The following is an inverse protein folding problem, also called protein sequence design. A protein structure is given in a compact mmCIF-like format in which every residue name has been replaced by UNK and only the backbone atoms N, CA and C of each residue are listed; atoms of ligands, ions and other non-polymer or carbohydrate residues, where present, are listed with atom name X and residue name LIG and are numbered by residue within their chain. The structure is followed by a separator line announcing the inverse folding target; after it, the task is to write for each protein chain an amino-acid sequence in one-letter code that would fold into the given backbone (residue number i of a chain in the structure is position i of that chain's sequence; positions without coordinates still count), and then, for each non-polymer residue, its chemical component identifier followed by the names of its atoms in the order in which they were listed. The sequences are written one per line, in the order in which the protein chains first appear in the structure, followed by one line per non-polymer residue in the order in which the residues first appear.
data_IF_534305115662
#
_entry.id   IF_534305115662
#
_cell.length_a   1.000
_cell.length_b   1.000
_cell.length_c   1.000
_cell.angle_alpha   90.00
_cell.angle_beta   90.00
_cell.angle_gamma   90.00
#
_symmetry.space_group_name_H-M   'P 1'
#
loop_
_entity.id
_entity.type
_entity.pdbx_description
1 polymer ?
#
# COMPACT_ATOMS: atom_id res chain seq x y z
N UNK A 1 16.05 35.05 18.00
CA UNK A 1 16.17 35.31 16.94
C UNK A 1 16.66 33.74 16.40
N UNK A 2 15.92 32.72 15.84
CA UNK A 2 16.61 31.64 15.34
C UNK A 2 16.67 31.66 14.03
N UNK A 3 17.64 31.19 13.54
CA UNK A 3 18.52 31.15 12.33
C UNK A 3 17.38 30.39 11.02
N UNK A 4 16.97 30.65 9.44
CA UNK A 4 16.35 30.38 8.52
C UNK A 4 17.00 28.65 8.21
N UNK A 5 18.00 28.40 8.65
CA UNK A 5 18.28 26.64 8.09
C UNK A 5 18.44 25.63 9.07
N UNK A 6 17.32 25.46 9.83
CA UNK A 6 17.12 24.28 10.84
C UNK A 6 16.39 22.90 10.09
N UNK A 7 17.43 22.37 9.22
CA UNK A 7 16.67 20.68 8.80
C UNK A 7 15.71 20.37 9.34
N UNK A 8 15.25 20.43 10.59
CA UNK A 8 14.77 19.69 11.96
C UNK A 8 13.36 20.21 11.34
N UNK A 9 12.59 21.06 10.42
CA UNK A 9 11.01 21.29 10.16
C UNK A 9 10.55 20.59 9.41
N UNK A 10 11.10 19.49 8.32
CA UNK A 10 10.39 18.70 7.38
C UNK A 10 10.21 17.22 7.90
N UNK A 11 10.13 17.13 9.01
CA UNK A 11 9.80 15.32 9.91
C UNK A 11 8.71 15.26 10.67
N UNK A 12 8.08 15.99 10.06
CA UNK A 12 6.71 15.73 11.10
C UNK A 12 5.37 14.45 11.23
N UNK A 13 5.42 14.39 10.03
CA UNK A 13 4.61 13.33 9.56
C UNK A 13 4.77 12.26 8.69
N UNK A 14 5.63 11.36 9.39
CA UNK A 14 6.27 9.82 8.41
C UNK A 14 4.62 9.18 9.16
N UNK A 15 4.69 8.29 7.92
CA UNK A 15 3.81 7.01 7.84
C UNK A 15 4.96 5.78 8.33
N UNK A 16 4.68 5.32 8.87
CA UNK A 16 5.13 3.94 8.98
C UNK A 16 4.57 2.68 8.93
N UNK A 17 5.11 1.37 8.19
CA UNK A 17 4.40 0.31 7.87
C UNK A 17 5.24 -0.71 8.81
N UNK A 18 4.72 -1.44 9.54
CA UNK A 18 5.56 -2.67 10.34
C UNK A 18 5.19 -4.14 9.91
N UNK A 19 5.78 -5.09 9.83
CA UNK A 19 5.67 -6.55 9.26
C UNK A 19 5.41 -7.10 10.45
N UNK A 20 4.51 -7.99 11.13
CA UNK A 20 4.23 -9.15 11.91
C UNK A 20 5.06 -10.19 11.46
N UNK A 21 5.99 -10.85 11.97
CA UNK A 21 6.68 -12.31 11.37
C UNK A 21 6.11 -13.12 13.25
N UNK A 22 5.76 -14.33 12.89
CA UNK A 22 5.55 -15.24 13.05
C UNK A 22 6.54 -15.44 14.49
N UNK A 23 6.83 -14.86 15.66
CA UNK A 23 7.68 -15.05 16.73
C UNK A 23 8.45 -13.90 16.59
N UNK A 24 8.65 -13.03 16.13
CA UNK A 24 9.46 -12.14 15.89
C UNK A 24 9.19 -10.23 16.41
N UNK A 25 9.94 -9.39 17.01
CA UNK A 25 9.47 -8.31 17.11
C UNK A 25 8.98 -7.64 15.99
N UNK A 26 8.42 -6.88 15.85
CA UNK A 26 7.72 -6.26 14.54
C UNK A 26 8.73 -5.50 14.20
N UNK A 27 8.81 -5.41 12.80
CA UNK A 27 10.05 -5.01 11.90
C UNK A 27 9.51 -3.68 11.31
N UNK A 28 10.17 -2.72 11.41
CA UNK A 28 10.14 -1.42 10.83
C UNK A 28 10.54 -1.68 9.01
N UNK A 29 9.44 -1.93 8.26
CA UNK A 29 9.25 -2.43 7.03
C UNK A 29 9.19 -0.99 5.90
N UNK A 30 8.70 0.00 6.19
CA UNK A 30 8.25 1.20 5.37
C UNK A 30 8.13 2.65 6.38
N UNK A 31 9.03 3.72 5.87
CA UNK A 31 8.77 4.95 6.56
C UNK A 31 8.87 6.11 5.57
N UNK A 32 7.54 6.52 5.17
CA UNK A 32 7.10 7.10 4.28
C UNK A 32 6.62 8.93 4.73
N UNK A 33 7.07 9.92 3.96
CA UNK A 33 6.16 11.16 4.15
C UNK A 33 4.33 11.19 3.98
N UNK A 34 4.12 11.83 4.98
CA UNK A 34 2.48 11.92 4.78
C UNK A 34 2.40 12.47 3.73
N UNK A 35 2.56 13.46 2.97
CA UNK A 35 2.59 14.38 2.05
C UNK A 35 2.31 13.32 0.86
N UNK A 36 3.07 12.20 0.72
CA UNK A 36 3.43 11.35 -0.29
C UNK A 36 2.11 10.55 -0.17
N UNK A 37 1.78 9.98 0.75
CA UNK A 37 0.59 8.82 1.27
C UNK A 37 -0.83 10.10 0.89
N UNK A 38 -0.66 11.17 0.96
CA UNK A 38 -1.95 12.26 1.04
C UNK A 38 -2.31 11.47 -0.76
N UNK A 39 -1.31 12.18 -1.45
CA UNK A 39 -1.09 11.91 -3.12
C UNK A 39 -1.60 10.39 -3.38
N UNK A 40 -1.65 9.74 -2.33
CA UNK A 40 -2.39 8.07 -2.57
C UNK A 40 -3.93 8.11 -2.70
N UNK A 41 -4.35 9.02 -1.94
CA UNK A 41 -5.67 9.67 -2.07
C UNK A 41 -6.33 10.06 -3.43
N UNK A 42 -5.58 10.60 -4.04
CA UNK A 42 -6.29 11.13 -5.07
C UNK A 42 -6.34 9.71 -6.31
N UNK A 43 -6.47 8.40 -5.73
CA UNK A 43 -6.45 7.32 -6.74
C UNK A 43 -6.29 6.38 -5.78
N UNK A 44 -7.29 5.87 -5.01
CA UNK A 44 -6.93 5.37 -3.84
C UNK A 44 -7.00 3.69 -4.40
N UNK A 45 -7.58 3.53 -5.25
CA UNK A 45 -8.10 2.28 -6.25
C UNK A 45 -6.89 1.63 -6.88
N UNK A 46 -6.07 2.43 -7.60
CA UNK A 46 -4.76 2.52 -7.70
C UNK A 46 -3.48 2.06 -7.02
N UNK A 47 -3.55 2.90 -6.05
CA UNK A 47 -2.54 2.11 -4.55
C UNK A 47 -3.13 1.12 -4.15
N UNK A 48 -4.55 0.95 -4.07
CA UNK A 48 -4.75 -0.36 -3.14
C UNK A 48 -3.76 -1.88 -4.14
N UNK A 49 -4.46 -1.40 -5.25
CA UNK A 49 -3.99 -2.52 -6.37
C UNK A 49 -1.91 -2.57 -6.45
N UNK A 50 -1.93 -1.51 -6.34
CA UNK A 50 -0.28 -1.85 -5.83
C UNK A 50 0.68 -2.08 -5.04
N UNK A 51 -0.37 -2.03 -3.70
CA UNK A 51 -0.03 -2.63 -2.22
C UNK A 51 0.03 -4.04 -2.79
N UNK A 52 -1.23 -4.34 -3.23
CA UNK A 52 -1.42 -6.23 -3.17
C UNK A 52 -0.50 -6.82 -3.78
N UNK A 53 -0.76 -6.15 -5.24
CA UNK A 53 0.45 -6.46 -6.03
C UNK A 53 1.85 -6.53 -5.43
N UNK A 54 2.29 -5.94 -5.11
CA UNK A 54 3.96 -5.55 -3.89
C UNK A 54 3.60 -7.01 -2.74
N UNK A 55 2.59 -7.24 -2.44
CA UNK A 55 2.11 -8.37 -1.19
C UNK A 55 2.20 -9.35 -1.87
N UNK A 56 1.82 -9.88 -2.82
CA UNK A 56 1.71 -10.96 -3.64
C UNK A 56 2.63 -11.46 -4.55
N UNK A 57 3.71 -10.21 -5.27
CA UNK A 57 4.71 -10.27 -6.37
C UNK A 57 4.03 -10.93 -7.42
N UNK A 58 2.85 -11.02 -7.58
CA UNK A 58 2.21 -10.86 -8.79
C UNK A 58 0.83 -10.32 -9.28
N UNK A 59 0.45 -9.98 -10.41
CA UNK A 59 0.13 -9.08 -11.30
C UNK A 59 -1.39 -9.37 -10.94
N UNK A 60 -2.58 -8.14 -11.15
CA UNK A 60 -4.05 -9.10 -10.61
C UNK A 60 -4.56 -7.41 -10.49
N UNK A 61 -6.07 -7.43 -10.29
CA UNK A 61 -6.84 -6.86 -10.76
C UNK A 61 -7.85 -6.75 -9.34
N UNK A 62 -8.77 -5.77 -9.04
CA UNK A 62 -9.53 -5.53 -7.91
C UNK A 62 -10.93 -5.68 -8.10
N UNK A 63 -11.79 -6.04 -7.44
CA UNK A 63 -13.40 -6.43 -7.78
C UNK A 63 -14.18 -6.08 -6.74
N UNK A 64 -15.20 -5.24 -6.75
CA UNK A 64 -15.90 -4.93 -5.28
C UNK A 64 -16.59 -6.06 -4.79
N UNK A 65 -16.99 -7.40 -5.35
CA UNK A 65 -17.25 -8.39 -5.22
C UNK A 65 -16.46 -9.26 -5.32
N UNK A 66 -16.57 -10.54 -4.77
CA UNK A 66 -16.04 -12.10 -5.18
C UNK A 66 -15.92 -12.44 -6.44
N UNK A 67 -15.16 -12.79 -6.97
CA UNK A 67 -15.07 -13.17 -8.52
C UNK A 67 -15.86 -11.58 -9.71
N UNK A 68 -16.29 -10.84 -8.81
CA UNK A 68 -17.35 -9.22 -9.86
C UNK A 68 -15.66 -9.34 -10.93
N UNK A 69 -16.07 -8.09 -11.81
CA UNK A 69 -15.06 -7.54 -12.72
C UNK A 69 -14.53 -6.19 -12.19
N UNK A 70 -13.22 -6.49 -12.93
CA UNK A 70 -12.10 -4.84 -12.17
C UNK A 70 -12.90 -3.69 -12.15
N UNK A 71 -11.96 -3.43 -11.04
CA UNK A 71 -12.73 -1.79 -10.72
C UNK A 71 -12.34 -0.90 -11.93
N UNK A 72 -12.79 0.24 -12.19
CA UNK A 72 -12.18 1.09 -13.20
C UNK A 72 -11.58 2.18 -12.54
N UNK A 73 -9.81 1.74 -12.61
CA UNK A 73 -8.93 2.47 -12.04
C UNK A 73 -9.38 3.90 -12.41
N UNK A 74 -9.86 4.17 -13.66
CA UNK A 74 -9.69 5.66 -13.95
C UNK A 74 -9.76 7.31 -13.13
N UNK A 75 -11.36 6.81 -12.91
CA UNK A 75 -12.09 7.93 -12.07
C UNK A 75 -13.39 7.02 -11.31
N UNK A 76 -13.07 6.78 -9.84
CA UNK A 76 -14.53 6.23 -9.24
C UNK A 76 -14.26 7.31 -8.40
N UNK A 77 -15.88 7.53 -8.46
CA UNK A 77 -16.44 8.91 -7.59
C UNK A 77 -16.22 8.40 -5.77
N UNK A 78 -15.43 9.39 -5.05
CA UNK A 78 -15.23 9.00 -3.89
C UNK A 78 -16.81 8.29 -3.10
N UNK A 79 -18.21 8.35 -3.80
CA UNK A 79 -19.64 8.02 -3.38
C UNK A 79 -19.36 5.96 -3.60
N UNK A 80 -18.55 6.14 -4.45
CA UNK A 80 -19.01 4.69 -5.06
C UNK A 80 -17.54 3.59 -4.78
N UNK A 81 -17.15 4.16 -3.70
CA UNK A 81 -15.74 3.28 -2.90
C UNK A 81 -16.78 2.16 -2.07
N UNK A 82 -16.45 0.97 -2.95
CA UNK A 82 -16.64 0.02 -1.78
C UNK A 82 -15.97 -0.06 -0.50
N UNK A 83 -16.15 -1.03 0.92
CA UNK A 83 -16.10 -0.98 2.08
C UNK A 83 -15.05 -2.02 1.95
N UNK A 84 -14.62 -2.68 0.88
CA UNK A 84 -13.89 -3.86 0.82
C UNK A 84 -13.64 -3.99 -0.74
N UNK A 85 -12.30 -4.62 -1.02
CA UNK A 85 -11.99 -5.12 -2.39
C UNK A 85 -11.58 -5.88 -1.83
N UNK A 86 -11.89 -6.94 -3.40
CA UNK A 86 -10.59 -8.45 -3.37
C UNK A 86 -10.10 -8.55 -4.94
N UNK A 87 -8.78 -8.96 -4.30
CA UNK A 87 -7.75 -9.19 -5.17
C UNK A 87 -7.87 -10.39 -5.66
N UNK A 88 -7.65 -10.88 -7.22
CA UNK A 88 -7.93 -11.70 -7.90
C UNK A 88 -6.23 -11.65 -9.03
N UNK A 89 -5.12 -12.35 -8.68
CA UNK A 89 -4.15 -11.94 -9.36
C UNK A 89 -4.39 -13.17 -10.20
N UNK A 90 -3.84 -12.83 -11.40
CA UNK A 90 -3.51 -13.00 -12.59
C UNK A 90 -2.49 -15.12 -12.57
N UNK A 91 -1.75 -15.41 -11.95
CA UNK A 91 -1.17 -16.20 -11.28
C UNK A 91 -1.19 -16.74 -9.89
N UNK A 92 -0.63 -17.80 -10.01
CA UNK A 92 -0.06 -18.16 -8.41
C UNK A 92 1.13 -17.11 -7.34
N UNK A 93 0.21 -16.81 -5.94
CA UNK A 93 0.86 -15.85 -5.37
C UNK A 93 1.12 -16.34 -4.07
N UNK A 94 2.35 -16.33 -3.28
CA UNK A 94 2.84 -16.88 -2.69
C UNK A 94 2.69 -15.57 -1.65
N UNK A 95 1.75 -15.31 -0.82
CA UNK A 95 1.89 -14.63 0.63
C UNK A 95 3.53 -13.91 0.97
N UNK A 96 4.27 -13.01 0.58
CA UNK A 96 5.45 -13.34 0.67
C UNK A 96 6.40 -14.73 0.88
N UNK A 97 7.21 -14.72 0.20
CA UNK A 97 7.92 -16.37 -0.10
C UNK A 97 9.40 -15.83 0.88
N UNK A 98 9.11 -15.90 2.02
CA UNK A 98 10.23 -15.77 3.48
C UNK A 98 11.44 -16.41 2.68
N UNK A 99 11.45 -17.47 1.91
CA UNK A 99 12.41 -17.75 1.31
C UNK A 99 13.72 -17.00 0.44
N UNK A 100 12.75 -15.86 -0.49
CA UNK A 100 13.35 -15.27 -1.24
C UNK A 100 13.97 -13.91 -0.90
N UNK A 101 13.72 -13.98 0.54
CA UNK A 101 14.18 -13.11 1.23
C UNK A 101 16.09 -13.53 1.69
N UNK A 102 16.09 -14.32 1.48
CA UNK A 102 17.57 -14.98 2.15
C UNK A 102 18.56 -15.75 0.74
N UNK A 103 18.12 -15.35 -0.20
CA UNK A 103 19.03 -14.54 -1.27
C UNK A 103 20.04 -13.69 -1.62
#
# INVERSE_FOLDING_TARGET
MASPTDPLFNNRNMVEIYLSTPNEAQVLALSVPSSDIQRLSNRPLKWLRFITFTVCGVRGDLSATPNGHPVDYGNIPHADIAQAYYYTPEGDYNFVDYKALHD
#
